data_IF_203914171402
#
_entry.id   IF_203914171402
#
_cell.length_a   1.000
_cell.length_b   1.000
_cell.length_c   1.000
_cell.angle_alpha   90.00
_cell.angle_beta   90.00
_cell.angle_gamma   90.00
#
_symmetry.space_group_name_H-M   'P 1'
#
loop_
_entity.id
_entity.type
_entity.pdbx_description
1 polymer ?
#
# COMPACT_ATOMS: atom_id res chain seq x y z
N UNK A 1 -8.53 29.71 2.50
CA UNK A 1 -8.05 28.45 2.56
C UNK A 1 -7.62 27.88 1.68
N UNK A 2 -6.46 27.60 1.55
CA UNK A 2 -5.77 26.76 1.00
C UNK A 2 -5.87 25.51 -0.06
N UNK A 3 -7.16 24.77 0.04
CA UNK A 3 -7.68 23.54 -0.11
C UNK A 3 -6.75 22.83 -0.97
N UNK A 4 -6.45 23.69 -2.20
CA UNK A 4 -5.39 22.99 -3.40
C UNK A 4 -3.65 21.92 -2.48
N UNK A 5 -3.48 23.47 -1.73
CA UNK A 5 -1.52 22.76 -0.95
C UNK A 5 -2.04 21.67 0.21
N UNK A 6 -3.20 21.46 0.49
CA UNK A 6 -3.94 20.60 1.21
C UNK A 6 -4.00 19.51 0.61
N UNK A 7 -4.67 19.23 -0.48
CA UNK A 7 -4.98 18.31 -1.28
C UNK A 7 -4.26 17.23 -1.78
N UNK A 8 -2.56 18.55 -2.51
CA UNK A 8 -1.45 17.84 -2.87
C UNK A 8 -1.22 17.37 -1.70
N UNK A 9 -1.11 17.73 -0.46
CA UNK A 9 -0.08 17.06 0.39
C UNK A 9 -0.64 16.16 0.53
N UNK A 10 -2.06 15.70 0.58
CA UNK A 10 -2.13 14.48 1.12
C UNK A 10 -2.05 13.60 0.30
N UNK A 11 -2.48 13.65 -1.09
CA UNK A 11 -2.31 13.06 -2.34
C UNK A 11 -0.60 12.31 -2.33
N UNK A 12 0.52 13.28 -2.47
CA UNK A 12 1.42 12.90 -1.90
C UNK A 12 2.24 11.75 -0.89
N UNK A 13 1.31 12.16 0.20
CA UNK A 13 1.57 11.00 1.64
C UNK A 13 0.85 10.13 1.15
N UNK A 14 -0.39 9.77 0.79
CA UNK A 14 -1.21 8.50 0.28
C UNK A 14 -0.59 7.94 -0.60
N UNK A 15 0.34 8.40 -2.08
CA UNK A 15 1.19 7.91 -3.02
C UNK A 15 2.45 7.41 -1.98
N UNK A 16 3.16 8.12 -1.41
CA UNK A 16 4.68 7.69 -0.34
C UNK A 16 4.30 7.03 0.26
N UNK A 17 3.30 6.31 1.10
CA UNK A 17 2.50 4.96 1.84
C UNK A 17 2.30 4.38 0.85
N UNK A 18 1.62 4.07 -0.10
CA UNK A 18 1.81 3.08 -1.18
C UNK A 18 2.39 2.29 -1.93
N UNK A 19 3.96 3.36 -2.08
CA UNK A 19 5.10 2.98 -2.53
C UNK A 19 5.85 1.93 -1.21
N UNK A 20 5.76 2.50 -0.19
CA UNK A 20 6.31 2.18 1.17
C UNK A 20 5.51 0.38 1.18
N UNK A 21 4.47 0.10 0.53
CA UNK A 21 3.80 -0.93 1.00
C UNK A 21 3.49 -1.97 -0.34
N UNK A 22 4.14 -1.10 -1.31
CA UNK A 22 4.86 -2.21 -2.48
C UNK A 22 6.04 -2.61 -2.15
N UNK A 23 6.94 -1.89 -1.73
CA UNK A 23 8.40 -2.09 -1.62
C UNK A 23 8.29 -3.23 -0.35
N UNK A 24 7.23 -3.34 0.41
CA UNK A 24 7.42 -3.83 1.83
C UNK A 24 6.76 -5.38 1.13
N UNK A 25 6.10 -5.21 0.48
CA UNK A 25 5.22 -6.49 -0.51
C UNK A 25 6.35 -7.24 -1.25
N UNK A 26 7.26 -6.80 -2.28
CA UNK A 26 8.87 -7.28 -2.83
C UNK A 26 9.32 -7.96 -2.12
N UNK A 27 10.00 -7.34 -0.39
CA UNK A 27 10.60 -7.89 0.12
C UNK A 27 10.26 -9.29 0.96
N UNK A 28 8.89 -9.37 0.69
CA UNK A 28 8.39 -10.77 1.69
C UNK A 28 7.88 -11.59 0.96
N UNK A 29 7.69 -11.48 -0.74
CA UNK A 29 7.28 -12.52 -1.52
C UNK A 29 8.38 -13.37 -1.98
N UNK A 30 9.81 -12.88 -2.04
CA UNK A 30 10.20 -13.77 -2.47
C UNK A 30 11.00 -15.04 -0.71
N UNK A 31 10.84 -14.14 0.31
CA UNK A 31 10.78 -15.43 1.53
C UNK A 31 9.77 -15.94 1.60
N UNK A 32 8.36 -15.71 1.44
CA UNK A 32 7.63 -17.04 0.85
C UNK A 32 7.58 -17.68 0.14
N UNK A 33 7.97 -17.72 -0.97
CA UNK A 33 8.60 -18.49 -2.09
C UNK A 33 9.63 -19.67 -1.53
N UNK A 34 10.61 -19.41 -0.80
CA UNK A 34 11.69 -19.77 -0.28
C UNK A 34 11.50 -20.39 1.32
N UNK A 35 10.38 -20.15 1.84
CA UNK A 35 9.77 -20.62 3.45
C UNK A 35 9.60 -22.35 3.07
N UNK A 36 10.21 -23.07 3.64
CA UNK A 36 9.82 -24.65 4.16
C UNK A 36 9.30 -24.58 4.96
N UNK A 37 9.33 -24.49 5.79
CA UNK A 37 9.03 -24.44 7.16
C UNK A 37 7.05 -24.16 7.14
N UNK A 38 6.11 -24.79 7.61
CA UNK A 38 4.67 -24.55 7.39
C UNK A 38 4.17 -23.73 8.64
N UNK A 39 4.63 -23.51 9.27
CA UNK A 39 3.92 -21.96 10.65
C UNK A 39 4.67 -21.01 9.62
N UNK A 40 6.14 -20.86 9.63
CA UNK A 40 6.84 -19.48 9.00
C UNK A 40 6.05 -19.56 8.05
N UNK A 41 5.77 -19.88 6.71
CA UNK A 41 5.09 -19.76 5.43
C UNK A 41 3.51 -18.95 5.50
N UNK A 42 2.94 -20.01 7.08
CA UNK A 42 1.66 -19.33 7.44
C UNK A 42 1.95 -17.95 7.86
N UNK A 43 2.76 -17.69 8.40
CA UNK A 43 2.67 -16.41 9.13
C UNK A 43 3.01 -15.22 7.68
N UNK A 44 4.37 -15.47 6.97
CA UNK A 44 4.50 -14.76 5.98
C UNK A 44 3.00 -14.50 4.81
N UNK A 45 2.57 -15.67 4.60
CA UNK A 45 1.50 -15.66 3.89
C UNK A 45 0.23 -14.17 4.16
N UNK A 46 -0.26 -14.35 5.90
CA UNK A 46 -0.74 -13.67 6.33
C UNK A 46 -0.19 -12.32 6.47
N UNK A 47 1.26 -12.21 6.36
CA UNK A 47 2.09 -10.35 5.90
C UNK A 47 1.17 -10.23 4.45
N UNK A 48 1.90 -10.71 3.66
CA UNK A 48 1.16 -10.59 2.17
C UNK A 48 0.41 -10.27 1.68
N UNK A 49 -0.57 -11.24 2.61
CA UNK A 49 -2.42 -11.02 2.84
C UNK A 49 -2.56 -9.58 2.89
N UNK A 50 -2.50 -8.99 4.26
CA UNK A 50 -2.76 -7.76 4.56
C UNK A 50 -1.99 -6.50 3.64
N UNK A 51 -0.41 -6.81 3.12
CA UNK A 51 0.06 -6.05 2.69
C UNK A 51 -0.83 -6.06 1.41
N UNK A 52 -1.44 -6.70 0.66
CA UNK A 52 -2.51 -6.79 -0.43
C UNK A 52 -3.76 -5.53 -0.14
N UNK A 53 -4.27 -6.02 1.25
CA UNK A 53 -5.63 -5.23 1.20
C UNK A 53 -5.04 -3.94 1.72
N UNK A 54 -4.21 -3.66 1.98
CA UNK A 54 -3.51 -1.80 2.26
C UNK A 54 -2.91 -1.44 1.25
N UNK A 55 -2.41 -2.23 0.16
CA UNK A 55 -2.19 -1.43 -1.19
C UNK A 55 -3.92 -0.82 -1.93
N UNK A 56 -4.44 -2.27 -1.79
CA UNK A 56 -5.94 -2.05 -2.69
C UNK A 56 -6.45 -0.78 -1.73
N UNK A 57 -6.43 -0.75 -1.01
CA UNK A 57 -6.87 0.45 0.05
C UNK A 57 -6.26 1.73 0.06
N UNK A 58 -4.82 1.92 0.01
CA UNK A 58 -4.16 3.17 -0.45
C UNK A 58 -4.54 3.28 -2.11
N UNK A 59 -5.08 2.46 -2.94
CA UNK A 59 -5.26 2.82 -4.01
C UNK A 59 -6.97 3.85 -4.70
N UNK A 60 -7.39 2.59 -3.67
CA UNK A 60 -8.83 3.45 -3.44
C UNK A 60 -9.02 5.01 -2.95
N UNK A 61 -8.29 5.13 -2.00
CA UNK A 61 -8.46 6.37 -1.32
C UNK A 61 -7.16 7.63 -2.61
N UNK A 62 -6.59 6.76 -3.17
CA UNK A 62 -6.03 7.88 -3.70
C UNK A 62 -6.83 8.03 -5.61
N UNK A 63 -7.44 7.54 -5.76
CA UNK A 63 -8.51 7.44 -6.47
C UNK A 63 -9.74 8.80 -6.05
N UNK A 64 -10.07 8.18 -5.08
CA UNK A 64 -11.13 8.93 -4.71
C UNK A 64 -10.27 10.10 -4.40
N UNK A 65 -9.89 11.07 -4.31
CA UNK A 65 -8.74 12.10 -4.00
C UNK A 65 -8.74 12.45 -5.22
N UNK A 66 -8.02 11.85 -6.20
CA UNK A 66 -8.07 12.07 -7.55
C UNK A 66 -9.20 12.92 -8.15
N UNK A 67 -10.62 12.08 -8.09
CA UNK A 67 -11.65 12.20 -8.67
C UNK A 67 -12.41 13.25 -7.82
N UNK A 68 -11.51 14.20 -6.78
CA UNK A 68 -12.19 15.33 -6.21
C UNK A 68 -10.91 16.47 -6.23
N UNK A 69 -10.14 16.64 -7.07
CA UNK A 69 -9.68 17.80 -7.20
C UNK A 69 -10.36 18.73 -7.89
N UNK A 70 -9.70 19.98 -8.02
CA UNK A 70 -10.73 21.19 -8.79
C UNK A 70 -10.42 20.80 -10.33
N UNK A 71 -11.16 20.63 -11.32
CA UNK A 71 -11.09 20.63 -12.44
C UNK A 71 -10.27 22.17 -12.78
#
# INVERSE_FOLDING_TARGET
>A
MNLDATHTREWLRLQARLEAFEELKAVFEPWLMEERDASAREALSNVVFHLDAEIAEQRRRLDALGRTGPE
#
